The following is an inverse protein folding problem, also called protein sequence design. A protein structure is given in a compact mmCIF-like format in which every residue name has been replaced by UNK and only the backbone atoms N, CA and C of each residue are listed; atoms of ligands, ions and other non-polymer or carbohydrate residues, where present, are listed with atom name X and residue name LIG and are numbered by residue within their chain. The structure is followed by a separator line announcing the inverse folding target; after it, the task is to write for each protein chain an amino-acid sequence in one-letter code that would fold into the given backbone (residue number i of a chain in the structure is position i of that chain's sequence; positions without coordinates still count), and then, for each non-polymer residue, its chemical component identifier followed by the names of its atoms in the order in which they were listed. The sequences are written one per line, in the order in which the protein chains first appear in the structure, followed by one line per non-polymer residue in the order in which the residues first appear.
data_IF_715010012626
#
_entry.id   IF_715010012626
#
_cell.length_a   1.000
_cell.length_b   1.000
_cell.length_c   1.000
_cell.angle_alpha   90.00
_cell.angle_beta   90.00
_cell.angle_gamma   90.00
#
_symmetry.space_group_name_H-M   'P 1'
#
loop_
_entity.id
_entity.type
_entity.pdbx_description
1 polymer ?
#
# COMPACT_ATOMS: atom_id res chain seq x y z
N UNK A 1 8.34 8.37 22.80
CA UNK A 1 7.82 7.48 23.65
C UNK A 1 7.54 6.20 23.20
N UNK A 2 7.18 6.12 21.55
CA UNK A 2 7.17 5.04 20.63
C UNK A 2 8.34 4.37 21.18
N UNK A 3 9.34 4.97 20.71
CA UNK A 3 11.06 4.63 20.27
C UNK A 3 11.22 3.65 21.69
N UNK A 4 10.95 4.05 23.02
CA UNK A 4 11.20 4.09 24.29
C UNK A 4 10.58 2.86 25.07
N UNK A 5 9.15 3.15 24.59
CA UNK A 5 8.53 2.21 25.49
C UNK A 5 7.15 1.08 24.71
N UNK A 6 7.35 1.18 23.50
CA UNK A 6 6.50 0.58 22.38
C UNK A 6 4.80 0.51 22.70
N UNK A 7 4.81 2.35 22.48
CA UNK A 7 3.45 2.62 22.67
C UNK A 7 2.50 2.70 21.64
N UNK A 8 3.03 2.41 20.69
CA UNK A 8 2.33 2.18 19.05
C UNK A 8 1.98 0.91 19.24
N UNK A 9 2.34 -0.15 20.37
CA UNK A 9 2.02 -1.44 19.96
C UNK A 9 0.29 -1.64 20.83
N UNK A 10 -0.66 -1.81 19.37
CA UNK A 10 -1.80 -2.22 19.93
C UNK A 10 -2.33 -3.53 20.90
N UNK A 11 -3.22 -3.62 21.82
CA UNK A 11 -3.54 -4.56 22.51
C UNK A 11 -3.65 -6.27 21.28
N UNK A 12 -4.32 -5.38 20.21
CA UNK A 12 -4.51 -7.12 19.26
C UNK A 12 -3.26 -7.28 18.69
N UNK A 13 -2.25 -6.36 18.24
CA UNK A 13 -0.77 -6.87 18.04
C UNK A 13 -0.09 -7.92 19.50
N UNK A 14 0.05 -7.16 20.59
CA UNK A 14 0.45 -7.80 21.78
C UNK A 14 -0.17 -9.30 21.66
N UNK A 15 -1.64 -9.61 21.47
CA UNK A 15 -2.29 -10.77 21.77
C UNK A 15 -1.68 -11.98 20.71
N UNK A 16 -1.53 -11.48 19.55
CA UNK A 16 -0.64 -11.88 18.30
C UNK A 16 0.49 -12.58 18.30
N UNK A 17 1.04 -11.21 19.27
CA UNK A 17 2.65 -11.83 19.68
C UNK A 17 2.87 -12.73 20.91
N UNK A 18 1.65 -12.75 21.75
CA UNK A 18 1.38 -13.98 22.89
C UNK A 18 1.07 -15.52 22.34
N UNK A 19 0.60 -15.37 20.94
CA UNK A 19 0.30 -16.65 20.46
C UNK A 19 -1.14 -16.91 20.53
N UNK A 20 -2.09 -15.98 21.28
CA UNK A 20 -3.36 -15.86 21.16
C UNK A 20 -3.61 -16.34 20.05
N UNK A 21 -5.12 -17.53 20.00
CA UNK A 21 -5.20 -18.06 18.43
C UNK A 21 -5.82 -16.93 17.60
N UNK A 22 -5.47 -16.72 16.28
CA UNK A 22 -6.23 -15.59 15.30
C UNK A 22 -7.32 -16.39 14.11
N UNK A 23 -8.24 -15.80 13.63
CA UNK A 23 -8.41 -16.71 12.39
C UNK A 23 -8.27 -15.70 11.52
N UNK A 24 -7.33 -16.26 10.28
CA UNK A 24 -6.88 -15.13 9.23
C UNK A 24 -7.31 -15.24 8.15
N UNK A 25 -8.26 -14.03 7.98
CA UNK A 25 -8.96 -14.08 6.10
C UNK A 25 -8.08 -14.23 5.14
N UNK A 26 -7.94 -15.32 4.84
CA UNK A 26 -7.34 -15.43 3.63
C UNK A 26 -7.56 -14.96 2.06
N UNK A 27 -8.76 -14.57 1.43
CA UNK A 27 -9.45 -14.02 0.62
C UNK A 27 -9.39 -12.43 0.85
N UNK A 28 -9.52 -11.88 -0.36
CA UNK A 28 -9.93 -10.36 -0.39
C UNK A 28 -10.49 -9.88 -1.48
N UNK A 29 -11.64 -9.51 -1.52
CA UNK A 29 -12.70 -8.98 -2.18
C UNK A 29 -12.55 -7.75 -2.95
N UNK A 30 -11.80 -6.93 -2.92
CA UNK A 30 -11.97 -5.37 -3.37
C UNK A 30 -10.51 -5.29 -3.95
N UNK A 31 -9.32 -5.42 -4.60
CA UNK A 31 -8.47 -4.76 -5.56
C UNK A 31 -8.53 -5.68 -6.82
N UNK A 32 -8.00 -5.49 -7.92
CA UNK A 32 -7.29 -6.53 -8.60
C UNK A 32 -6.92 -7.56 -8.09
N UNK A 33 -6.59 -8.45 -8.18
CA UNK A 33 -5.30 -9.70 -8.34
C UNK A 33 -4.04 -9.12 -8.55
N UNK A 34 -4.00 -8.52 -9.79
CA UNK A 34 -2.10 -8.08 -10.15
C UNK A 34 -2.24 -6.70 -8.81
N UNK A 35 -2.90 -6.00 -8.49
CA UNK A 35 -2.71 -4.93 -7.63
C UNK A 35 -2.47 -5.79 -5.91
N UNK A 36 -3.16 -7.24 -5.71
CA UNK A 36 -3.17 -7.70 -4.27
C UNK A 36 -1.92 -8.07 -3.99
N UNK A 37 -1.47 -8.39 -5.68
CA UNK A 37 0.11 -9.60 -5.58
C UNK A 37 1.28 -8.39 -4.69
N UNK A 38 0.89 -7.31 -4.85
CA UNK A 38 1.91 -5.93 -4.18
C UNK A 38 1.96 -6.56 -2.78
N UNK A 39 1.21 -6.59 -2.17
CA UNK A 39 1.13 -6.87 -0.59
C UNK A 39 0.58 -7.95 -0.38
N UNK A 40 -0.13 -9.34 -0.53
CA UNK A 40 -0.13 -10.41 -0.07
C UNK A 40 0.90 -11.51 0.22
N UNK A 41 2.29 -11.11 -0.40
CA UNK A 41 3.09 -12.18 0.53
C UNK A 41 3.61 -11.87 1.75
N UNK A 42 2.63 -10.41 2.42
CA UNK A 42 2.75 -10.47 3.87
C UNK A 42 1.73 -11.01 5.06
N UNK A 43 0.94 -11.40 4.05
CA UNK A 43 -0.24 -12.20 4.69
C UNK A 43 -0.47 -13.84 4.36
N UNK A 44 -0.89 -14.12 5.20
CA UNK A 44 -0.68 -16.22 4.97
C UNK A 44 -1.98 -16.82 4.14
N UNK A 45 -1.10 -16.84 2.79
CA UNK A 45 -2.13 -17.78 2.08
C UNK A 45 -3.15 -16.67 1.32
N UNK A 46 -2.84 -15.31 1.34
CA UNK A 46 -4.35 -14.00 1.19
C UNK A 46 -4.13 -14.61 -0.74
N UNK A 47 -5.29 -14.87 -0.87
CA UNK A 47 -5.64 -14.54 -2.28
C UNK A 47 -6.75 -13.80 -2.18
N UNK A 48 -7.78 -14.12 -3.59
CA UNK A 48 -8.36 -13.36 -3.99
C UNK A 48 -10.20 -14.13 -4.40
N UNK A 49 -11.45 -13.08 -3.90
CA UNK A 49 -12.67 -13.57 -3.82
C UNK A 49 -13.12 -13.80 -5.90
N UNK A 50 -14.00 -14.95 -5.28
CA UNK A 50 -14.48 -15.38 -6.83
C UNK A 50 -15.10 -14.01 -7.51
N UNK A 51 -15.95 -12.71 -6.86
CA UNK A 51 -16.45 -11.57 -7.21
C UNK A 51 -15.09 -10.76 -8.19
N UNK A 52 -13.89 -10.82 -7.86
CA UNK A 52 -12.87 -9.96 -7.93
C UNK A 52 -12.17 -10.75 -9.66
N UNK A 53 -12.69 -12.13 -9.72
CA UNK A 53 -11.94 -13.07 -10.67
C UNK A 53 -13.01 -12.52 -11.77
N UNK A 54 -14.42 -13.01 -11.65
CA UNK A 54 -15.18 -12.40 -12.54
C UNK A 54 -15.63 -11.37 -12.50
N UNK A 55 -16.03 -10.12 -11.56
CA UNK A 55 -16.50 -9.23 -12.46
C UNK A 55 -15.85 -8.36 -13.21
N UNK A 56 -16.63 -7.82 -14.31
CA UNK A 56 -15.74 -6.95 -15.02
C UNK A 56 -15.08 -5.29 -14.57
N UNK A 57 -15.79 -4.79 -13.67
CA UNK A 57 -14.77 -3.58 -12.57
C UNK A 57 -13.41 -4.14 -12.55
N UNK A 58 -13.32 -5.53 -12.09
CA UNK A 58 -11.99 -5.86 -11.86
C UNK A 58 -11.27 -6.22 -12.94
N UNK A 59 -11.85 -6.63 -14.38
CA UNK A 59 -10.82 -6.74 -15.81
C UNK A 59 -10.94 -5.69 -16.75
N UNK A 60 -11.71 -4.86 -16.09
CA UNK A 60 -11.28 -3.84 -17.19
C UNK A 60 -9.75 -3.31 -17.27
N UNK A 61 -9.22 -2.23 -18.40
CA UNK A 61 -8.41 -1.88 -18.17
C UNK A 61 -8.33 -0.35 -17.70
N UNK A 62 -7.63 0.05 -17.20
CA UNK A 62 -7.54 1.63 -16.87
C UNK A 62 -7.52 2.57 -18.43
N UNK A 63 -8.23 3.25 -18.62
CA UNK A 63 -7.85 4.28 -20.19
C UNK A 63 -6.96 5.04 -19.92
N UNK A 64 -6.17 5.32 -20.89
CA UNK A 64 -5.03 5.53 -21.18
C UNK A 64 -4.01 5.60 -20.31
N UNK A 65 -3.82 4.52 -19.57
CA UNK A 65 -2.77 3.68 -19.14
C UNK A 65 -2.89 2.64 -19.71
N UNK A 66 -1.30 2.29 -20.26
CA UNK A 66 -1.17 0.67 -20.61
C UNK A 66 -0.85 -0.59 -19.36
N UNK A 67 -0.73 -0.16 -18.07
CA UNK A 67 -0.96 -0.96 -16.96
C UNK A 67 -1.53 -1.11 -16.09
N UNK A 68 -1.70 -1.73 -15.46
CA UNK A 68 -2.86 -1.52 -13.90
C UNK A 68 -2.12 -0.47 -13.16
N UNK A 69 -1.02 -1.27 -12.79
CA UNK A 69 -0.36 -0.04 -11.94
C UNK A 69 1.38 0.51 -12.65
N UNK A 70 1.96 1.28 -11.81
CA UNK A 70 3.46 1.60 -12.56
C UNK A 70 3.93 2.29 -11.60
N UNK A 71 5.02 1.99 -11.05
CA UNK A 71 6.67 2.81 -10.40
C UNK A 71 7.11 3.46 -11.23
N UNK A 72 6.77 5.42 -11.25
CA UNK A 72 7.51 6.46 -12.20
C UNK A 72 8.52 6.68 -11.57
N UNK A 73 9.55 6.67 -11.48
CA UNK A 73 10.63 7.47 -11.11
C UNK A 73 10.39 9.02 -11.57
N UNK A 74 10.37 10.27 -10.20
CA UNK A 74 10.54 11.03 -10.71
C UNK A 74 12.22 11.54 -9.89
N UNK A 75 12.90 12.00 -11.00
CA UNK A 75 13.98 13.02 -10.91
C UNK A 75 14.39 13.81 -10.45
N UNK A 76 15.33 14.62 -9.81
CA UNK A 76 15.21 15.87 -9.53
C UNK A 76 15.04 17.02 -10.40
N UNK A 77 13.76 17.96 -9.29
CA UNK A 77 13.12 19.13 -10.33
C UNK A 77 13.73 20.18 -9.98
N UNK A 78 13.89 21.05 -10.83
CA UNK A 78 14.75 22.38 -10.37
C UNK A 78 15.99 22.13 -10.14
N UNK A 79 16.73 20.77 -10.05
CA UNK A 79 17.98 20.41 -8.97
C UNK A 79 17.23 19.98 -8.09
N UNK A 80 16.59 20.17 -7.30
CA UNK A 80 15.52 19.74 -6.01
C UNK A 80 14.87 18.37 -5.84
N UNK A 81 15.02 17.26 -4.81
CA UNK A 81 14.39 16.47 -4.37
C UNK A 81 13.52 16.34 -3.87
N UNK A 82 13.51 15.82 -2.77
CA UNK A 82 12.50 15.96 -1.71
C UNK A 82 13.23 17.35 -0.91
N UNK A 83 12.65 18.20 -0.28
CA UNK A 83 12.54 19.60 -0.05
C UNK A 83 11.43 19.64 1.73
N UNK A 84 12.40 20.66 2.98
CA UNK A 84 11.76 21.13 4.14
C UNK A 84 11.24 22.75 3.87
N UNK A 85 10.42 23.10 3.90
CA UNK A 85 10.24 24.08 4.44
C UNK A 85 9.97 24.33 5.67
N UNK A 86 9.58 24.00 6.35
CA UNK A 86 9.58 23.74 7.46
C UNK A 86 9.99 22.83 8.57
N UNK A 87 10.40 22.67 9.48
CA UNK A 87 11.26 21.47 10.05
C UNK A 87 9.87 20.11 10.21
N UNK A 88 10.29 19.55 9.81
CA UNK A 88 9.40 18.00 9.74
C UNK A 88 8.45 18.16 8.60
N UNK A 89 8.41 19.00 7.93
CA UNK A 89 7.15 18.99 6.71
C UNK A 89 8.27 18.76 5.32
N UNK A 90 8.00 17.61 5.12
CA UNK A 90 8.68 16.75 3.94
C UNK A 90 7.62 17.33 2.80
N UNK A 91 7.88 17.44 1.42
CA UNK A 91 7.54 17.29 0.35
C UNK A 91 8.38 17.55 -1.11
N UNK A 92 7.94 16.75 -1.95
CA UNK A 92 8.79 17.07 -3.55
C UNK A 92 7.80 17.70 -4.69
N UNK A 93 8.58 18.61 -4.89
CA UNK A 93 8.05 19.01 -5.80
C UNK A 93 7.73 18.52 -7.20
N UNK A 94 8.59 18.08 -7.67
CA UNK A 94 8.74 17.45 -8.81
C UNK A 94 7.76 16.30 -9.08
N UNK A 95 7.22 15.65 -7.47
CA UNK A 95 6.51 14.41 -7.66
C UNK A 95 4.69 14.79 -7.51
N UNK A 96 4.53 16.06 -6.67
CA UNK A 96 3.60 16.45 -6.59
C UNK A 96 2.76 17.18 -8.44
N UNK A 97 3.96 17.69 -9.21
CA UNK A 97 3.64 18.14 -10.28
C UNK A 97 3.18 17.03 -11.30
N UNK A 98 4.00 15.81 -11.19
CA UNK A 98 3.62 15.11 -11.65
C UNK A 98 2.50 14.39 -11.43
N UNK A 99 1.83 14.41 -10.24
CA UNK A 99 0.47 14.06 -9.86
C UNK A 99 -0.55 14.61 -10.32
N UNK A 100 -0.65 16.35 -10.44
CA UNK A 100 -1.66 16.84 -10.82
C UNK A 100 -2.03 16.89 -12.53
#
# INVERSE_FOLDING_TARGET
FQKYGHLDQSLYARFVRLKTPTVDLNLQGRARAQIADLYSWRYKDLGNLSNVLTDKRYRAANAGLSHEYQFINVDDFEGQGESQPTPHFYQNLGEAEYCV
#
